data_IF_582853555770
#
_entry.id   IF_582853555770
#
_cell.length_a   1.000
_cell.length_b   1.000
_cell.length_c   1.000
_cell.angle_alpha   90.00
_cell.angle_beta   90.00
_cell.angle_gamma   90.00
#
_symmetry.space_group_name_H-M   'P 1'
#
loop_
_entity.id
_entity.type
_entity.pdbx_description
1 polymer ?
#
# COMPACT_ATOMS: atom_id res chain seq x y z
N UNK A 1 13.83 4.15 -8.61
CA UNK A 1 14.54 5.25 -7.77
C UNK A 1 13.45 6.42 -7.08
N UNK A 2 12.61 6.79 -8.19
CA UNK A 2 11.23 7.88 -7.32
C UNK A 2 10.56 7.32 -6.54
N UNK A 3 10.27 5.82 -6.77
CA UNK A 3 9.43 5.21 -6.03
C UNK A 3 9.63 4.89 -4.57
N UNK A 4 11.04 4.74 -4.70
CA UNK A 4 11.83 4.24 -3.42
C UNK A 4 11.99 5.58 -2.35
N UNK A 5 12.22 6.62 -3.45
CA UNK A 5 12.64 8.31 -2.73
C UNK A 5 10.96 8.58 -1.77
N UNK A 6 10.09 8.49 -2.70
CA UNK A 6 8.65 8.85 -2.58
C UNK A 6 8.78 7.53 -0.86
N UNK A 7 8.48 6.54 -1.12
CA UNK A 7 7.93 5.49 0.39
C UNK A 7 8.98 6.15 1.54
N UNK A 8 10.33 6.09 1.13
CA UNK A 8 11.33 6.92 2.04
C UNK A 8 10.55 8.26 2.81
N UNK A 9 10.38 9.04 2.05
CA UNK A 9 9.99 10.73 2.42
C UNK A 9 8.38 10.12 3.44
N UNK A 10 7.80 9.14 2.73
CA UNK A 10 6.65 9.15 3.42
C UNK A 10 6.54 8.43 5.00
N UNK A 11 7.70 7.96 5.11
CA UNK A 11 8.08 6.72 6.46
C UNK A 11 9.11 7.99 7.34
N UNK A 12 10.02 8.65 6.64
CA UNK A 12 10.99 9.02 7.57
C UNK A 12 10.44 10.32 8.54
N UNK A 13 8.82 11.27 8.18
CA UNK A 13 8.63 12.25 8.87
C UNK A 13 7.96 11.37 9.81
N UNK A 14 7.53 10.28 10.24
CA UNK A 14 6.76 9.56 10.77
C UNK A 14 6.97 8.34 11.97
N UNK A 15 8.69 8.61 11.96
CA UNK A 15 9.56 7.52 12.70
C UNK A 15 9.23 8.33 14.14
N UNK A 16 8.58 9.18 14.80
CA UNK A 16 7.55 9.45 16.10
C UNK A 16 6.76 9.22 16.28
N UNK A 17 6.00 8.49 15.40
CA UNK A 17 4.07 8.77 15.79
C UNK A 17 3.47 7.21 15.20
N UNK A 18 4.44 6.37 14.13
CA UNK A 18 4.05 5.66 13.32
C UNK A 18 4.86 4.01 13.81
N UNK A 19 4.28 2.97 14.03
CA UNK A 19 4.88 1.94 14.81
C UNK A 19 5.09 1.21 13.82
N UNK A 20 3.80 0.67 12.80
CA UNK A 20 4.06 -0.28 11.84
C UNK A 20 3.41 0.40 10.52
N UNK A 21 3.99 -0.56 10.05
CA UNK A 21 4.35 -0.67 8.04
C UNK A 21 3.34 -1.93 7.23
N UNK A 22 1.87 -1.98 6.81
CA UNK A 22 1.39 -2.82 6.40
C UNK A 22 1.01 -2.74 4.88
N UNK A 23 1.55 -3.78 4.70
CA UNK A 23 1.30 -4.18 2.92
C UNK A 23 0.63 -5.49 2.68
N UNK A 24 0.37 -5.48 1.34
CA UNK A 24 -0.56 -6.92 0.86
C UNK A 24 0.37 -8.39 0.33
N UNK A 25 1.56 -8.01 0.83
CA UNK A 25 3.03 -8.91 0.87
C UNK A 25 3.09 -9.49 -0.83
N UNK A 26 2.71 -8.75 -2.13
CA UNK A 26 3.57 -8.67 -2.99
C UNK A 26 5.01 -8.81 -3.12
N UNK A 27 5.14 -9.60 -4.11
CA UNK A 27 6.83 -9.93 -4.10
C UNK A 27 7.82 -8.94 -4.88
N UNK A 28 7.21 -8.47 -6.09
CA UNK A 28 7.27 -7.36 -7.10
C UNK A 28 6.60 -6.07 -6.57
N UNK A 29 7.23 -4.88 -7.04
CA UNK A 29 6.76 -4.02 -7.14
C UNK A 29 6.31 -3.05 -6.07
N UNK A 30 5.65 -2.50 -5.45
CA UNK A 30 5.74 -1.11 -4.24
C UNK A 30 5.74 -2.12 -3.13
N UNK A 31 4.74 -3.14 -2.88
CA UNK A 31 5.05 -4.14 -1.56
C UNK A 31 6.43 -4.39 -1.19
N UNK A 32 7.16 -4.84 -2.03
CA UNK A 32 8.52 -5.31 -1.94
C UNK A 32 9.45 -4.03 -1.56
N UNK A 33 9.48 -3.19 -2.39
CA UNK A 33 10.24 -1.97 -2.05
C UNK A 33 9.89 -1.86 -0.64
N UNK A 34 8.47 -1.29 -0.60
CA UNK A 34 8.17 -0.98 0.98
C UNK A 34 8.78 -1.38 1.93
N UNK A 35 8.50 -2.56 1.86
CA UNK A 35 9.25 -4.08 3.14
C UNK A 35 10.79 -3.72 3.39
N UNK A 36 11.30 -3.29 2.24
CA UNK A 36 12.95 -2.90 1.64
C UNK A 36 13.68 -1.90 3.03
N UNK A 37 12.37 -0.61 2.16
CA UNK A 37 12.56 0.29 2.92
C UNK A 37 12.40 0.38 4.11
N UNK A 38 11.30 -0.45 4.85
CA UNK A 38 10.54 -0.50 6.21
C UNK A 38 11.46 -0.94 6.97
N UNK A 39 12.08 -1.68 6.59
CA UNK A 39 13.19 -2.90 7.45
C UNK A 39 14.79 -1.78 7.42
N UNK A 40 15.05 -0.79 6.44
CA UNK A 40 16.45 -0.38 6.33
C UNK A 40 15.78 0.67 7.36
N UNK A 41 14.99 1.43 7.70
CA UNK A 41 14.14 1.90 8.27
C UNK A 41 14.03 2.08 10.04
N UNK A 42 13.67 0.42 10.24
CA UNK A 42 14.10 0.14 11.28
C UNK A 42 12.32 -0.30 11.86
N UNK A 43 11.14 -0.22 11.02
CA UNK A 43 9.71 -0.48 11.24
C UNK A 43 9.72 -1.76 11.91
N UNK A 44 8.68 -2.37 12.63
CA UNK A 44 7.64 -2.78 12.17
C UNK A 44 6.82 -3.37 11.64
N UNK A 45 7.13 -4.57 10.44
CA UNK A 45 6.26 -4.92 9.25
C UNK A 45 5.20 -5.85 9.44
N UNK A 46 3.79 -5.58 8.94
CA UNK A 46 2.86 -6.57 8.92
C UNK A 46 2.67 -6.64 7.53
N UNK A 47 2.65 -8.13 7.10
CA UNK A 47 2.16 -8.40 5.74
C UNK A 47 0.74 -9.45 5.46
N UNK A 48 -0.50 -8.86 4.82
CA UNK A 48 -1.06 -9.34 5.36
C UNK A 48 -1.36 -10.16 4.08
N UNK A 49 -1.21 -11.63 3.97
CA UNK A 49 -1.12 -12.23 2.85
C UNK A 49 -2.63 -12.77 2.13
N UNK A 50 -2.51 -13.36 1.14
CA UNK A 50 -3.96 -13.37 0.50
C UNK A 50 -4.39 -15.22 1.34
N UNK A 51 -5.47 -15.23 1.95
CA UNK A 51 -5.77 -16.19 2.31
C UNK A 51 -6.34 -16.93 1.60
N UNK A 52 -6.31 -17.82 0.57
CA UNK A 52 -6.72 -18.47 -0.64
C UNK A 52 -7.91 -19.97 -0.43
N UNK A 53 -8.66 -18.71 -0.62
CA UNK A 53 -10.17 -19.44 0.00
C UNK A 53 -11.02 -19.59 -1.76
N UNK A 54 -11.67 -20.50 -2.01
CA UNK A 54 -11.82 -21.20 -3.27
C UNK A 54 -12.73 -20.17 -4.42
N UNK A 55 -13.19 -19.03 -3.26
CA UNK A 55 -14.17 -17.89 -4.04
C UNK A 55 -13.68 -17.23 -5.20
N UNK A 56 -12.06 -17.06 -5.12
CA UNK A 56 -11.30 -16.58 -6.27
C UNK A 56 -11.40 -14.40 -5.57
N UNK A 57 -12.25 -14.65 -4.39
CA UNK A 57 -11.62 -13.05 -3.37
C UNK A 57 -11.19 -12.75 -2.74
N UNK A 58 -9.89 -13.36 -2.55
CA UNK A 58 -9.26 -13.89 -1.51
C UNK A 58 -8.39 -12.14 -1.22
N UNK A 59 -7.84 -11.66 -1.97
CA UNK A 59 -7.03 -10.12 -2.61
C UNK A 59 -7.81 -8.92 -2.24
N UNK A 60 -9.51 -8.94 -2.33
CA UNK A 60 -10.57 -8.27 -1.81
C UNK A 60 -10.73 -8.10 -0.50
N UNK A 61 -11.05 -9.44 0.06
CA UNK A 61 -10.91 -10.15 1.37
C UNK A 61 -9.83 -9.22 2.26
N UNK A 62 -8.53 -9.70 1.68
CA UNK A 62 -7.21 -9.28 2.34
C UNK A 62 -7.07 -7.46 2.37
N UNK A 63 -7.31 -7.32 1.14
CA UNK A 63 -7.81 -5.48 1.31
C UNK A 63 -8.55 -4.79 2.30
N UNK A 64 -9.38 -5.58 2.44
CA UNK A 64 -10.59 -4.93 3.37
C UNK A 64 -9.83 -5.05 5.24
N UNK A 65 -9.51 -6.84 5.54
CA UNK A 65 -8.78 -6.40 6.10
C UNK A 65 -7.47 -5.24 6.62
N UNK A 66 -6.90 -5.16 5.80
CA UNK A 66 -5.61 -3.96 6.03
C UNK A 66 -6.35 -2.88 6.23
N UNK A 67 -7.31 -2.53 5.32
CA UNK A 67 -8.13 -1.09 5.67
C UNK A 67 -9.13 -1.21 7.17
N UNK A 68 -9.30 -2.38 7.64
CA UNK A 68 -10.01 -2.30 9.19
C UNK A 68 -8.58 -1.95 10.28
N UNK A 69 -7.37 -3.10 9.90
CA UNK A 69 -6.24 -2.57 10.76
C UNK A 69 -5.44 -1.21 11.23
N UNK A 70 -5.55 -0.99 9.69
CA UNK A 70 -4.61 0.71 9.50
C UNK A 70 -5.17 1.53 9.87
N UNK A 71 -4.93 2.54 10.60
CA UNK A 71 -4.80 4.03 10.92
C UNK A 71 -4.97 5.04 9.30
N UNK A 72 -4.59 4.68 8.22
CA UNK A 72 -4.10 5.36 7.56
C UNK A 72 -3.82 4.80 6.04
N UNK A 73 -3.56 5.00 4.96
CA UNK A 73 -3.05 4.44 3.35
C UNK A 73 -2.14 5.64 2.79
N UNK A 74 -0.77 4.99 2.21
CA UNK A 74 -0.85 5.65 1.02
C UNK A 74 -0.33 4.59 0.08
N UNK A 75 -1.13 4.99 -1.21
CA UNK A 75 -1.33 4.61 -2.13
C UNK A 75 -0.56 5.03 -3.24
N UNK A 76 0.12 4.16 -4.33
CA UNK A 76 0.86 4.44 -5.27
C UNK A 76 -0.21 3.70 -6.46
N UNK A 77 -1.09 3.75 -6.93
CA UNK A 77 -1.73 3.72 -8.18
C UNK A 77 -0.66 3.49 -9.57
N UNK A 78 -0.82 2.38 -9.97
CA UNK A 78 -0.10 2.63 -11.56
C UNK A 78 -1.79 3.29 -12.29
N UNK A 79 -0.42 4.36 -12.92
CA UNK A 79 -1.23 5.06 -14.32
C UNK A 79 -0.73 4.65 -15.41
N UNK A 80 -1.78 4.58 -16.90
CA UNK A 80 -0.89 4.08 -17.90
C UNK A 80 -1.90 5.15 -18.65
N UNK A 81 -0.69 6.15 -19.69
CA UNK A 81 -1.61 7.32 -20.67
C UNK A 81 -2.10 8.12 -19.42
N UNK A 82 -1.69 8.44 -18.17
CA UNK A 82 -2.54 9.86 -17.52
C UNK A 82 -3.60 8.87 -16.90
N UNK A 83 -4.25 8.12 -16.70
CA UNK A 83 -5.27 7.53 -16.37
C UNK A 83 -5.16 6.11 -15.00
N UNK A 84 -5.66 6.59 -13.92
CA UNK A 84 -5.26 5.24 -13.05
C UNK A 84 -5.91 3.41 -13.60
N UNK A 85 -5.30 2.22 -13.45
CA UNK A 85 -5.73 1.51 -13.99
C UNK A 85 -6.51 1.38 -12.55
N UNK A 86 -7.47 0.63 -13.26
CA UNK A 86 -8.68 0.29 -12.36
C UNK A 86 -8.12 -1.87 -11.82
N UNK A 87 -7.77 -1.59 -10.64
CA UNK A 87 -7.26 -2.86 -9.86
C UNK A 87 -6.95 -2.83 -8.66
N UNK A 88 -6.41 -3.59 -7.96
CA UNK A 88 -6.67 -4.02 -6.38
C UNK A 88 -6.12 -2.90 -5.33
N UNK A 89 -5.29 -1.75 -5.76
CA UNK A 89 -5.23 -0.38 -5.34
C UNK A 89 -6.21 0.39 -5.27
N UNK A 90 -6.89 0.59 -6.00
CA UNK A 90 -8.34 1.25 -6.45
C UNK A 90 -9.33 0.30 -5.24
N UNK A 91 -9.38 -0.60 -5.02
CA UNK A 91 -10.21 -1.44 -4.22
C UNK A 91 -9.88 -1.02 -2.97
N UNK A 92 -8.81 -1.11 -2.72
CA UNK A 92 -8.11 -0.88 -1.26
C UNK A 92 -8.60 0.87 -0.70
N UNK A 93 -8.00 1.70 -1.50
CA UNK A 93 -8.37 3.20 -1.61
C UNK A 93 -10.03 3.02 -0.99
N UNK A 94 -10.86 2.60 -1.96
CA UNK A 94 -12.29 2.53 -1.59
C UNK A 94 -13.05 2.44 -0.04
N UNK A 95 -12.14 0.62 -0.03
CA UNK A 95 -12.18 0.63 1.74
C UNK A 95 -11.81 1.67 2.58
N UNK A 96 -10.48 2.49 2.85
CA UNK A 96 -10.59 3.06 3.72
C UNK A 96 -11.49 4.70 3.23
N UNK A 97 -11.69 4.98 2.52
CA UNK A 97 -12.84 5.93 1.93
C UNK A 97 -14.10 5.42 2.49
N UNK A 98 -14.58 4.19 2.55
CA UNK A 98 -15.72 3.49 3.39
C UNK A 98 -15.87 3.55 4.96
N UNK A 99 -14.26 3.45 5.76
CA UNK A 99 -14.51 3.24 6.99
C UNK A 99 -13.98 4.91 7.52
N UNK A 100 -13.72 6.31 6.26
CA UNK A 100 -13.42 7.45 7.09
C UNK A 100 -12.19 7.88 7.07
N UNK A 101 -11.54 6.98 6.84
CA UNK A 101 -10.44 6.61 7.17
C UNK A 101 -9.38 7.37 5.92
N UNK A 102 -7.90 8.55 6.60
CA UNK A 102 -7.09 8.75 5.55
C UNK A 102 -6.59 7.76 4.57
N UNK A 103 -6.55 8.95 3.33
CA UNK A 103 -6.23 8.62 2.10
C UNK A 103 -5.01 9.33 1.48
N UNK A 104 -3.77 9.26 1.19
CA UNK A 104 -2.81 9.53 0.20
C UNK A 104 -2.09 9.47 -0.92
N UNK A 105 -2.01 9.57 -2.09
CA UNK A 105 -2.29 8.94 -3.30
C UNK A 105 -0.92 9.44 -4.02
N UNK A 106 -0.06 9.08 -4.01
CA UNK A 106 1.41 9.27 -5.02
C UNK A 106 0.84 8.75 -6.74
N UNK A 107 0.87 9.57 -7.44
CA UNK A 107 0.76 9.04 -8.57
C UNK A 107 1.62 8.67 -9.57
N UNK A 108 1.79 7.77 -9.86
CA UNK A 108 3.00 7.28 -10.58
C UNK A 108 2.39 7.20 -12.56
N UNK A 109 3.76 8.24 -12.82
CA UNK A 109 3.98 8.34 -14.04
C UNK A 109 4.41 7.03 -14.77
N UNK A 110 3.84 6.42 -15.57
CA UNK A 110 4.86 5.30 -16.63
C UNK A 110 5.72 6.16 -17.39
N UNK A 111 6.84 6.25 -17.24
CA UNK A 111 8.05 6.72 -18.32
C UNK A 111 7.95 6.00 -19.44
N UNK A 112 7.45 6.50 -20.37
CA UNK A 112 7.62 6.14 -21.73
C UNK A 112 9.13 5.65 -22.24
#
# INVERSE_FOLDING_TARGET
MADRDAIRACLLPKSLLVDEVVHGGCPQGIDALVNEVAKELGFTVKVFRPKIEGDGRYYLKRNREMAKYSDMLYAFPFSKNGKAIRGGTEHTIRQFEILGKPVIIFNRRAME
#
